data_IF_862066485564
#
_entry.id   IF_862066485564
#
_cell.length_a   1.000
_cell.length_b   1.000
_cell.length_c   1.000
_cell.angle_alpha   90.00
_cell.angle_beta   90.00
_cell.angle_gamma   90.00
#
_symmetry.space_group_name_H-M   'P 1'
#
loop_
_entity.id
_entity.type
_entity.pdbx_description
1 polymer ?
#
# COMPACT_ATOMS: atom_id res chain seq x y z
N UNK A 1 -4.33 -16.26 27.48
CA UNK A 1 -5.57 -15.41 28.49
C UNK A 1 -6.69 -16.06 28.49
N UNK A 2 -7.71 -16.00 29.51
CA UNK A 2 -9.03 -16.99 29.24
C UNK A 2 -9.76 -15.36 28.97
N UNK A 3 -10.64 -15.06 28.24
CA UNK A 3 -11.25 -13.69 27.81
C UNK A 3 -13.02 -14.48 28.38
N UNK A 4 -14.05 -13.78 28.67
CA UNK A 4 -15.59 -13.40 28.01
C UNK A 4 -15.78 -12.81 27.82
N UNK A 5 -17.15 -13.59 26.54
CA UNK A 5 -17.62 -12.91 25.74
C UNK A 5 -18.70 -12.78 25.98
N UNK A 6 -19.52 -11.71 25.38
CA UNK A 6 -21.41 -11.45 25.57
C UNK A 6 -21.87 -11.41 24.44
N UNK A 7 -23.23 -11.16 24.02
CA UNK A 7 -23.85 -10.49 22.97
C UNK A 7 -23.14 -8.82 22.92
N UNK A 8 -23.21 -8.00 21.65
CA UNK A 8 -22.31 -7.12 21.04
C UNK A 8 -20.97 -6.82 21.53
N UNK A 9 -20.45 -7.50 21.83
CA UNK A 9 -19.01 -8.00 22.57
C UNK A 9 -17.96 -7.63 21.14
N UNK A 10 -16.76 -7.57 20.92
CA UNK A 10 -16.35 -7.73 19.95
C UNK A 10 -15.39 -8.47 20.45
N UNK A 11 -14.70 -9.06 19.33
CA UNK A 11 -13.80 -10.32 20.08
C UNK A 11 -11.80 -9.46 19.99
N UNK A 12 -11.26 -9.27 20.93
CA UNK A 12 -10.18 -8.41 21.47
C UNK A 12 -9.03 -9.18 20.51
N UNK A 13 -8.99 -10.56 20.15
CA UNK A 13 -7.88 -11.08 19.70
C UNK A 13 -8.26 -12.63 19.18
N UNK A 14 -7.08 -13.31 18.73
CA UNK A 14 -7.89 -14.74 18.14
C UNK A 14 -7.96 -15.83 18.95
N UNK A 15 -9.21 -16.36 18.98
CA UNK A 15 -9.15 -17.18 20.75
C UNK A 15 -9.91 -18.43 20.06
N UNK A 16 -9.58 -19.92 20.91
CA UNK A 16 -10.49 -20.73 20.99
C UNK A 16 -11.26 -20.85 21.73
N UNK A 17 -12.37 -21.61 21.23
CA UNK A 17 -13.70 -21.84 22.41
C UNK A 17 -13.69 -22.80 23.07
N UNK A 18 -13.45 -22.05 24.75
CA UNK A 18 -13.40 -23.79 25.38
C UNK A 18 -14.86 -24.35 26.54
N UNK A 19 -15.85 -23.01 26.48
CA UNK A 19 -17.38 -23.50 26.64
C UNK A 19 -18.12 -21.88 26.11
N UNK A 20 -19.48 -22.30 25.64
CA UNK A 20 -20.29 -21.71 24.97
C UNK A 20 -22.13 -21.78 25.53
N UNK A 21 -22.65 -20.94 25.27
CA UNK A 21 -24.33 -20.71 25.01
C UNK A 21 -24.74 -19.83 24.08
N UNK A 22 -25.19 -20.66 23.46
CA UNK A 22 -26.25 -20.43 21.76
C UNK A 22 -25.34 -19.40 21.56
N UNK A 23 -24.11 -19.28 21.01
CA UNK A 23 -22.99 -18.35 20.69
C UNK A 23 -23.13 -18.48 19.38
N UNK A 24 -23.34 -17.43 18.76
CA UNK A 24 -22.85 -16.74 17.11
C UNK A 24 -22.38 -15.37 17.05
N UNK A 25 -21.65 -15.58 15.93
CA UNK A 25 -20.67 -14.39 15.68
C UNK A 25 -20.65 -13.89 14.10
N UNK A 26 -20.51 -12.79 14.44
CA UNK A 26 -20.41 -12.07 12.45
C UNK A 26 -19.08 -12.44 12.45
N UNK A 27 -18.82 -12.79 10.90
CA UNK A 27 -16.98 -13.01 10.69
C UNK A 27 -16.84 -11.76 9.13
N UNK A 28 -17.99 -11.11 9.11
CA UNK A 28 -18.07 -10.21 7.60
C UNK A 28 -16.77 -9.59 7.07
N UNK A 29 -16.18 -9.31 8.14
CA UNK A 29 -14.42 -8.78 8.09
C UNK A 29 -13.28 -9.57 7.77
N UNK A 30 -13.69 -10.84 7.90
CA UNK A 30 -12.70 -11.99 7.22
C UNK A 30 -13.12 -12.68 6.32
N UNK A 31 -14.58 -13.04 6.00
CA UNK A 31 -15.08 -13.46 5.13
C UNK A 31 -16.07 -13.15 4.01
N UNK A 32 -15.81 -12.09 4.78
CA UNK A 32 -17.00 -11.29 3.82
C UNK A 32 -18.54 -11.51 3.47
N UNK A 33 -18.85 -12.68 4.15
CA UNK A 33 -20.30 -13.17 4.42
C UNK A 33 -20.92 -12.08 5.97
N UNK A 34 -22.18 -11.86 5.91
CA UNK A 34 -23.19 -11.10 6.74
C UNK A 34 -23.77 -12.05 7.57
N UNK A 35 -23.67 -13.02 6.59
CA UNK A 35 -24.89 -14.30 8.06
C UNK A 35 -24.23 -14.42 9.14
N UNK A 36 -24.87 -14.96 10.65
CA UNK A 36 -24.09 -15.10 11.38
C UNK A 36 -23.73 -16.35 11.63
N UNK A 37 -22.05 -16.88 12.34
CA UNK A 37 -22.27 -18.09 11.81
C UNK A 37 -22.13 -18.78 13.76
N UNK A 38 -23.03 -19.81 13.35
CA UNK A 38 -23.21 -20.75 14.70
C UNK A 38 -21.73 -21.43 15.21
N UNK A 39 -21.28 -20.93 16.44
CA UNK A 39 -19.97 -21.37 17.31
C UNK A 39 -20.41 -23.06 17.84
N UNK A 40 -19.05 -23.76 17.69
CA UNK A 40 -18.79 -25.02 18.45
C UNK A 40 -17.27 -24.93 19.75
N UNK A 41 -17.69 -25.66 20.61
CA UNK A 41 -16.62 -26.33 21.51
C UNK A 41 -15.91 -27.53 20.90
N UNK A 42 -16.11 -28.34 20.00
CA UNK A 42 -15.71 -29.46 19.50
C UNK A 42 -14.28 -29.17 19.13
N UNK A 43 -13.43 -29.93 18.60
CA UNK A 43 -12.59 -30.39 18.19
C UNK A 43 -13.00 -30.36 16.72
N UNK A 44 -12.06 -29.69 15.60
CA UNK A 44 -12.72 -29.91 14.10
C UNK A 44 -11.59 -31.22 13.58
N UNK A 45 -12.39 -31.72 12.80
CA UNK A 45 -11.78 -33.26 12.34
C UNK A 45 -10.55 -32.91 11.14
N UNK A 46 -10.89 -31.83 10.41
CA UNK A 46 -9.65 -31.29 9.54
C UNK A 46 -9.04 -30.52 10.05
N UNK A 47 -7.35 -30.69 9.46
CA UNK A 47 -6.54 -29.89 10.20
C UNK A 47 -6.34 -28.29 9.29
N UNK A 48 -6.78 -28.24 8.27
CA UNK A 48 -6.85 -27.42 6.90
C UNK A 48 -7.92 -26.56 6.57
N UNK A 49 -8.64 -25.69 7.32
CA UNK A 49 -10.06 -25.61 7.12
C UNK A 49 -9.91 -24.30 6.60
N UNK A 50 -10.83 -23.94 5.53
CA UNK A 50 -10.82 -22.42 5.17
C UNK A 50 -11.19 -21.94 7.11
N UNK A 51 -11.10 -20.28 6.68
CA UNK A 51 -11.18 -19.69 8.34
C UNK A 51 -12.64 -19.69 8.48
N UNK A 52 -13.67 -19.28 7.80
CA UNK A 52 -15.01 -19.73 7.96
C UNK A 52 -15.84 -21.25 8.21
N UNK A 53 -14.60 -21.73 8.40
CA UNK A 53 -15.58 -23.39 8.48
C UNK A 53 -14.64 -23.58 10.06
N UNK A 54 -13.85 -22.60 10.72
CA UNK A 54 -13.64 -22.56 11.56
C UNK A 54 -14.55 -22.46 13.33
N UNK A 55 -15.52 -23.54 13.36
CA UNK A 55 -16.54 -22.83 13.87
C UNK A 55 -16.48 -23.22 15.20
N UNK A 56 -15.19 -23.61 15.64
CA UNK A 56 -14.24 -23.53 17.18
C UNK A 56 -14.10 -22.29 17.34
N UNK A 57 -13.93 -21.67 16.98
CA UNK A 57 -12.45 -20.56 17.04
C UNK A 57 -13.69 -19.26 17.12
N UNK A 58 -12.91 -17.80 18.02
CA UNK A 58 -13.45 -16.61 17.11
C UNK A 58 -12.23 -15.68 17.10
N UNK A 59 -12.48 -15.05 15.72
CA UNK A 59 -10.89 -14.16 15.06
C UNK A 59 -11.15 -12.59 15.54
N UNK A 60 -10.32 -12.08 16.00
CA UNK A 60 -10.13 -10.80 16.37
C UNK A 60 -10.71 -9.58 15.67
N UNK A 61 -11.44 -8.79 16.02
CA UNK A 61 -12.24 -7.72 15.03
C UNK A 61 -13.85 -8.28 14.73
N UNK A 62 -13.77 -9.39 15.04
CA UNK A 62 -15.47 -10.21 14.76
C UNK A 62 -16.38 -9.77 15.55
N UNK A 63 -17.52 -9.38 15.43
CA UNK A 63 -18.55 -9.29 16.90
C UNK A 63 -19.62 -10.23 17.03
N UNK A 64 -19.40 -10.45 18.82
CA UNK A 64 -20.51 -11.65 18.92
C UNK A 64 -21.98 -11.66 18.80
N UNK A 65 -22.65 -11.95 18.10
CA UNK A 65 -24.46 -11.59 17.94
C UNK A 65 -25.17 -11.79 19.07
N UNK A 66 -24.87 -13.04 19.44
CA UNK A 66 -25.82 -13.65 19.85
C UNK A 66 -24.91 -14.74 21.71
N UNK A 67 -25.48 -14.95 22.51
CA UNK A 67 -24.74 -15.50 23.12
C UNK A 67 -23.77 -15.79 24.38
N UNK A 68 -23.06 -16.27 25.04
CA UNK A 68 -21.61 -16.32 25.76
C UNK A 68 -20.49 -17.36 25.38
N UNK A 69 -19.64 -17.14 25.97
CA UNK A 69 -18.56 -17.87 25.82
C UNK A 69 -17.37 -17.17 26.54
N UNK A 70 -16.81 -18.41 26.82
CA UNK A 70 -15.63 -18.32 27.69
C UNK A 70 -14.64 -19.05 26.24
N UNK A 71 -13.50 -18.11 26.18
CA UNK A 71 -12.24 -18.62 25.47
C UNK A 71 -11.12 -18.24 26.03
N UNK A 72 -10.03 -19.37 25.21
CA UNK A 72 -8.34 -18.96 25.47
C UNK A 72 -7.66 -18.17 24.19
N UNK A 73 -7.11 -17.49 24.36
CA UNK A 73 -6.56 -16.23 23.33
C UNK A 73 -5.33 -17.37 23.22
N UNK A 74 -5.33 -17.57 21.83
CA UNK A 74 -4.26 -18.22 20.86
C UNK A 74 -3.48 -17.23 19.28
N UNK A 75 -3.84 -15.98 19.84
CA UNK A 75 -3.08 -14.96 18.54
C UNK A 75 -3.67 -13.60 19.49
N UNK A 76 -2.26 -12.57 18.85
CA UNK A 76 -2.72 -11.26 19.43
C UNK A 76 -2.25 -10.72 18.12
N UNK A 77 -2.21 -9.06 18.14
CA UNK A 77 -1.49 -8.52 17.26
C UNK A 77 -1.63 -8.96 15.64
N UNK A 78 -0.39 -8.73 15.47
CA UNK A 78 0.22 -9.23 14.39
C UNK A 78 -0.16 -10.87 13.75
N UNK A 79 -0.23 -11.68 14.71
CA UNK A 79 -0.20 -13.27 15.00
C UNK A 79 -2.00 -13.32 14.72
N UNK A 80 -2.75 -12.43 14.60
CA UNK A 80 -3.86 -13.34 14.32
C UNK A 80 -4.14 -12.81 12.84
N UNK A 81 -5.22 -13.61 12.63
CA UNK A 81 -5.83 -13.79 11.21
C UNK A 81 -5.88 -12.35 10.31
N UNK A 82 -6.55 -11.11 11.22
CA UNK A 82 -6.60 -10.12 10.85
C UNK A 82 -5.48 -9.26 10.63
N UNK A 83 -4.41 -9.80 11.76
CA UNK A 83 -3.32 -9.11 11.44
C UNK A 83 -2.14 -9.54 10.13
N UNK A 84 -2.57 -10.90 10.25
CA UNK A 84 -2.05 -11.46 8.75
C UNK A 84 -2.35 -11.07 8.01
N UNK A 85 -3.46 -10.59 7.29
CA UNK A 85 -4.56 -9.97 6.52
C UNK A 85 -3.68 -8.56 6.11
N UNK A 86 -3.62 -7.82 7.17
CA UNK A 86 -3.22 -6.63 7.13
C UNK A 86 -1.69 -6.58 6.86
N UNK A 87 -0.82 -7.47 7.01
CA UNK A 87 0.41 -7.57 6.69
C UNK A 87 0.74 -7.90 5.78
N UNK A 88 -0.07 -8.46 4.93
CA UNK A 88 -0.09 -8.84 3.63
C UNK A 88 -0.81 -7.59 2.94
N UNK A 89 -1.77 -7.05 3.19
CA UNK A 89 -1.81 -5.22 2.59
C UNK A 89 -0.77 -4.76 2.62
N UNK A 90 -0.18 -4.73 3.49
CA UNK A 90 1.35 -3.41 3.61
C UNK A 90 2.36 -3.75 2.50
N UNK A 91 1.75 -3.32 1.13
CA UNK A 91 2.74 -3.02 0.21
C UNK A 91 3.87 -2.50 0.64
N UNK A 92 4.83 -2.30 0.34
CA UNK A 92 5.94 -1.04 -0.54
C UNK A 92 5.28 -0.24 -1.47
N UNK A 93 5.74 1.23 -1.06
CA UNK A 93 5.32 2.16 -2.42
C UNK A 93 6.11 1.97 -3.21
N UNK A 94 5.71 1.05 -4.70
CA UNK A 94 6.49 0.83 -5.67
C UNK A 94 6.07 2.53 -6.39
N UNK A 95 7.10 2.56 -7.18
CA UNK A 95 7.26 3.80 -8.12
C UNK A 95 6.30 3.31 -9.12
N UNK A 96 5.51 4.90 -9.69
CA UNK A 96 4.47 4.82 -10.58
C UNK A 96 5.15 4.54 -11.94
N UNK A 97 4.24 4.14 -12.84
CA UNK A 97 4.61 3.91 -14.42
C UNK A 97 4.81 5.62 -14.76
N UNK A 98 4.65 6.08 -14.84
CA UNK A 98 4.81 7.83 -14.77
C UNK A 98 6.28 8.19 -14.66
N UNK A 99 6.49 7.76 -12.94
CA UNK A 99 7.48 8.17 -12.38
C UNK A 99 9.12 7.29 -13.09
N UNK A 100 8.79 6.02 -13.27
CA UNK A 100 9.73 5.27 -13.74
C UNK A 100 9.97 5.88 -15.58
N UNK A 101 9.17 6.49 -16.06
CA UNK A 101 9.33 6.99 -17.53
C UNK A 101 10.22 8.41 -17.32
N UNK A 102 9.76 9.36 -16.08
CA UNK A 102 10.06 10.62 -15.87
C UNK A 102 11.48 10.39 -15.57
N UNK A 103 12.09 9.53 -14.34
CA UNK A 103 13.23 8.84 -14.06
C UNK A 103 13.63 8.81 -15.02
N UNK A 104 14.05 7.51 -16.20
CA UNK A 104 14.39 6.88 -17.26
C UNK A 104 14.75 8.90 -18.33
N UNK A 105 13.59 9.38 -18.79
CA UNK A 105 13.54 10.49 -19.56
C UNK A 105 14.16 11.25 -19.23
N UNK A 106 14.43 11.63 -17.92
CA UNK A 106 15.73 12.94 -17.08
C UNK A 106 16.64 12.20 -17.24
N UNK A 107 17.32 10.94 -16.78
CA UNK A 107 18.41 10.19 -17.01
C UNK A 107 18.83 10.02 -18.14
N UNK A 108 17.90 10.37 -19.56
CA UNK A 108 18.71 10.14 -20.95
C UNK A 108 18.86 11.57 -21.38
N UNK A 109 18.42 12.75 -20.56
CA UNK A 109 18.53 14.11 -21.03
C UNK A 109 19.63 14.67 -20.40
N UNK A 110 19.64 14.38 -19.18
CA UNK A 110 20.86 14.22 -18.10
C UNK A 110 22.37 14.24 -18.65
N UNK A 111 22.50 12.69 -19.01
CA UNK A 111 23.62 12.14 -20.06
C UNK A 111 23.97 12.58 -21.19
N UNK A 112 22.66 13.05 -22.35
CA UNK A 112 23.09 14.18 -23.30
C UNK A 112 23.44 15.60 -23.16
N UNK A 113 22.90 16.14 -21.88
CA UNK A 113 23.78 17.78 -21.50
C UNK A 113 24.94 17.47 -21.19
N UNK A 114 25.39 16.56 -20.49
CA UNK A 114 26.62 16.23 -19.80
C UNK A 114 27.58 16.20 -20.49
N UNK A 115 27.49 15.56 -21.76
CA UNK A 115 28.09 14.48 -22.97
C UNK A 115 28.71 15.94 -23.69
N UNK A 116 27.37 16.70 -23.88
CA UNK A 116 27.65 17.94 -24.71
C UNK A 116 28.36 19.03 -24.05
N UNK A 117 28.06 19.14 -22.59
CA UNK A 117 29.44 19.94 -21.56
C UNK A 117 30.18 19.67 -22.31
N UNK A 118 30.66 18.35 -21.61
CA UNK A 118 32.33 17.82 -21.98
C UNK A 118 33.00 18.55 -23.15
N UNK A 119 32.24 18.11 -24.03
CA UNK A 119 32.60 18.37 -25.52
C UNK A 119 32.83 19.73 -25.71
N UNK A 120 31.98 20.29 -25.00
CA UNK A 120 32.40 21.87 -25.41
C UNK A 120 33.27 22.56 -24.82
N UNK A 121 33.60 21.53 -23.22
CA UNK A 121 34.83 22.33 -22.67
C UNK A 121 36.24 21.78 -23.19
N UNK A 122 35.76 20.26 -23.21
CA UNK A 122 37.09 19.67 -24.21
C UNK A 122 37.55 20.88 -25.79
N UNK A 123 36.91 21.49 -26.26
CA UNK A 123 36.75 22.11 -27.40
C UNK A 123 37.55 23.40 -27.23
N UNK A 124 36.37 24.33 -25.70
CA UNK A 124 37.75 25.43 -25.47
C UNK A 124 38.59 25.39 -24.83
N UNK A 125 39.25 24.40 -24.25
CA UNK A 125 40.65 23.80 -23.25
C UNK A 125 41.40 24.13 -24.87
N UNK A 126 40.66 22.74 -25.87
CA UNK A 126 41.99 22.56 -27.02
C UNK A 126 41.98 23.87 -27.82
N UNK A 127 41.32 24.78 -27.73
CA UNK A 127 41.34 26.50 -28.14
C UNK A 127 42.30 27.30 -27.46
N UNK A 128 43.18 26.55 -26.27
CA UNK A 128 44.26 27.95 -25.37
C UNK A 128 42.76 28.72 -24.15
N UNK A 129 41.73 28.96 -24.34
CA UNK A 129 41.18 29.17 -23.14
C UNK A 129 41.43 29.12 -22.24
N UNK A 130 40.91 29.17 -20.77
CA UNK A 130 41.53 29.64 -20.38
C UNK A 130 40.76 28.26 -19.17
N UNK A 131 40.96 27.15 -18.54
CA UNK A 131 40.10 26.16 -17.88
C UNK A 131 39.20 26.78 -17.30
N UNK A 132 39.55 27.58 -16.13
CA UNK A 132 38.38 27.89 -14.94
C UNK A 132 37.34 28.80 -15.79
N UNK A 133 37.64 29.13 -17.08
CA UNK A 133 36.63 29.76 -17.85
C UNK A 133 35.78 28.81 -18.17
N UNK A 134 35.61 28.13 -18.85
CA UNK A 134 35.62 26.67 -19.52
C UNK A 134 34.73 26.16 -19.02
N UNK A 135 35.46 25.36 -17.54
CA UNK A 135 34.84 25.14 -16.38
C UNK A 135 33.48 25.28 -16.17
N UNK A 136 33.39 27.05 -15.74
CA UNK A 136 32.02 27.98 -15.66
C UNK A 136 31.25 28.08 -17.06
N UNK A 137 31.46 27.80 -18.18
CA UNK A 137 30.45 27.88 -19.20
C UNK A 137 30.25 26.30 -19.28
N UNK A 138 30.99 25.15 -18.73
CA UNK A 138 30.13 23.57 -18.79
C UNK A 138 29.42 23.59 -18.11
N UNK A 139 29.26 24.30 -16.74
CA UNK A 139 28.74 23.95 -15.55
C UNK A 139 27.94 24.69 -15.39
N UNK A 140 27.49 26.10 -16.40
CA UNK A 140 26.37 27.19 -16.53
C UNK A 140 25.25 26.05 -17.63
N UNK A 141 26.13 25.83 -18.75
CA UNK A 141 25.48 25.17 -19.18
C UNK A 141 24.69 23.52 -19.32
N UNK A 142 25.11 22.85 -18.45
CA UNK A 142 24.88 21.75 -17.66
C UNK A 142 23.61 21.83 -16.64
N UNK A 143 23.72 23.18 -16.02
CA UNK A 143 22.35 23.47 -15.38
C UNK A 143 21.35 24.08 -15.52
N UNK A 144 21.62 24.54 -17.12
CA UNK A 144 20.76 25.20 -18.41
C UNK A 144 19.93 23.71 -18.75
N UNK A 145 20.61 22.92 -18.67
CA UNK A 145 19.53 21.87 -19.34
C UNK A 145 19.15 21.14 -18.20
N UNK A 146 18.67 21.07 -17.26
CA UNK A 146 18.16 20.19 -16.05
C UNK A 146 16.42 20.70 -16.23
N UNK A 147 15.79 19.45 -16.57
CA UNK A 147 14.52 19.67 -16.79
C UNK A 147 13.38 19.62 -15.66
N UNK A 148 13.53 21.03 -14.84
CA UNK A 148 12.99 21.33 -13.77
C UNK A 148 11.41 21.64 -13.96
N UNK A 149 10.99 22.04 -15.65
CA UNK A 149 9.35 21.73 -15.21
C UNK A 149 9.07 20.73 -15.80
N UNK A 150 9.26 19.54 -15.57
CA UNK A 150 8.57 18.23 -16.25
C UNK A 150 8.14 17.49 -14.64
N UNK A 151 8.67 17.77 -13.30
CA UNK A 151 7.72 17.79 -12.19
C UNK A 151 6.64 18.07 -12.16
N UNK A 152 6.38 19.59 -12.77
CA UNK A 152 5.51 20.55 -12.69
C UNK A 152 4.26 20.59 -13.88
N UNK A 153 4.79 20.40 -14.73
CA UNK A 153 3.88 19.39 -15.70
C UNK A 153 2.82 18.33 -15.59
N UNK A 154 4.16 17.53 -14.94
CA UNK A 154 3.50 16.13 -14.93
C UNK A 154 2.24 16.34 -13.59
N UNK A 155 2.47 17.43 -12.79
CA UNK A 155 1.68 17.51 -11.24
C UNK A 155 -0.05 18.10 -11.91
N UNK A 156 0.38 19.15 -12.75
CA UNK A 156 -0.96 19.77 -13.54
C UNK A 156 -1.55 18.75 -14.05
N UNK A 157 -1.19 17.95 -15.27
CA UNK A 157 -1.26 16.97 -16.06
C UNK A 157 -2.36 16.13 -14.81
N UNK A 158 -2.10 15.53 -14.04
CA UNK A 158 -2.53 14.34 -13.33
C UNK A 158 -3.47 15.26 -12.39
N UNK A 159 -3.21 16.76 -12.30
CA UNK A 159 -4.70 17.07 -11.21
C UNK A 159 -5.98 17.34 -12.30
N UNK A 160 -5.71 17.67 -13.57
CA UNK A 160 -6.81 17.67 -14.57
C UNK A 160 -7.61 16.09 -14.83
N UNK A 161 -6.64 15.12 -14.68
CA UNK A 161 -6.92 14.22 -14.77
C UNK A 161 -8.14 13.62 -13.56
N UNK A 162 -7.72 13.94 -12.36
CA UNK A 162 -8.72 13.80 -10.98
C UNK A 162 -9.67 14.90 -11.18
N UNK A 163 -9.48 15.80 -11.88
CA UNK A 163 -11.10 16.30 -11.81
C UNK A 163 -11.81 16.26 -12.97
N UNK A 164 -11.32 15.39 -13.90
CA UNK A 164 -12.22 14.69 -14.89
C UNK A 164 -12.82 13.61 -14.24
N UNK A 165 -11.96 12.53 -13.57
CA UNK A 165 -12.61 11.40 -13.42
C UNK A 165 -13.49 11.67 -12.15
N UNK A 166 -13.69 12.78 -11.21
CA UNK A 166 -14.29 13.63 -9.74
C UNK A 166 -15.87 14.26 -10.67
N UNK A 167 -15.63 14.54 -11.97
CA UNK A 167 -17.34 14.79 -12.48
C UNK A 167 -17.62 13.77 -12.92
N UNK A 168 -17.03 12.38 -13.41
CA UNK A 168 -17.96 11.11 -13.88
C UNK A 168 -18.05 10.72 -12.66
N UNK A 169 -18.34 10.68 -11.10
CA UNK A 169 -18.39 9.85 -9.83
C UNK A 169 -16.94 9.16 -9.63
N UNK A 170 -16.09 9.48 -10.09
CA UNK A 170 -15.08 8.26 -10.01
C UNK A 170 -14.03 9.58 -8.91
N UNK A 171 -13.98 8.85 -7.18
CA UNK A 171 -13.25 9.75 -6.40
C UNK A 171 -12.09 8.99 -5.96
N UNK A 172 -10.80 9.88 -6.60
CA UNK A 172 -9.17 9.27 -6.58
C UNK A 172 -9.04 9.73 -5.17
N UNK A 173 -8.48 9.10 -4.34
CA UNK A 173 -7.84 9.14 -3.01
C UNK A 173 -6.33 9.13 -3.20
N UNK A 174 -5.60 8.66 -4.47
CA UNK A 174 -3.99 9.02 -4.63
C UNK A 174 -3.83 9.33 -6.15
N UNK A 175 -3.25 10.47 -6.19
CA UNK A 175 -2.86 10.88 -7.69
C UNK A 175 -2.32 9.91 -8.43
N UNK A 176 -1.35 9.29 -7.75
CA UNK A 176 -0.37 7.89 -8.34
C UNK A 176 -1.67 7.32 -9.22
N UNK A 177 -2.36 6.74 -8.87
CA UNK A 177 -3.66 5.67 -9.32
C UNK A 177 -4.38 6.13 -10.37
N UNK A 178 -4.09 7.84 -10.89
CA UNK A 178 -5.01 8.29 -12.59
C UNK A 178 -3.76 7.63 -13.42
N UNK A 179 -2.33 7.19 -13.18
CA UNK A 179 -1.96 6.99 -14.16
C UNK A 179 -1.97 5.27 -14.39
N UNK A 180 -2.98 4.61 -14.20
CA UNK A 180 -3.14 3.51 -14.05
C UNK A 180 -4.22 3.28 -15.34
N UNK A 181 -5.20 4.37 -15.09
CA UNK A 181 -6.50 4.15 -15.75
C UNK A 181 -6.42 4.52 -16.88
N UNK A 182 -5.54 4.86 -18.09
CA UNK A 182 -5.27 5.07 -19.21
C UNK A 182 -4.62 4.49 -19.88
#
# INVERSE_FOLDING_TARGET
>A
DIIKLTAGGLVPADCRIIDQVNLQANESIITGESLPVNKITTPLSKVNLPLGDKKNMLFSGTAITRGRCTTVVIGTGQNTEIGKIASMIQEEEELTPLQIELKTVGKKIGIICLAVSAIVFLSGVLKDYSVARMLLVAVALAVAAIPEGLPAIVTVSLALGVQRMAKNNAIVRKLSSVETFN
#
